data_IF_145838126214
#
_entry.id   IF_145838126214
#
_cell.length_a   1.000
_cell.length_b   1.000
_cell.length_c   1.000
_cell.angle_alpha   90.00
_cell.angle_beta   90.00
_cell.angle_gamma   90.00
#
_symmetry.space_group_name_H-M   'P 1'
#
loop_
_entity.id
_entity.type
_entity.pdbx_description
1 polymer ?
#
# COMPACT_ATOMS: atom_id res chain seq x y z
N UNK A 1 -10.28 -40.12 52.76
CA UNK A 1 -11.09 -38.87 52.54
C UNK A 1 -10.67 -38.29 51.93
N UNK A 2 -10.38 -37.85 50.18
CA UNK A 2 -10.20 -37.59 48.92
C UNK A 2 -9.78 -36.11 49.21
N UNK A 3 -8.52 -35.86 49.03
CA UNK A 3 -7.88 -33.72 48.99
C UNK A 3 -8.59 -33.67 47.31
N UNK A 4 -9.21 -32.04 48.00
CA UNK A 4 -9.73 -31.71 47.09
C UNK A 4 -8.59 -30.51 46.54
N UNK A 5 -8.17 -30.99 45.09
CA UNK A 5 -7.70 -30.51 43.86
C UNK A 5 -8.05 -28.87 43.30
N UNK A 6 -7.82 -28.10 44.00
CA UNK A 6 -7.91 -26.64 43.41
C UNK A 6 -7.53 -26.70 42.18
N UNK A 7 -7.85 -26.80 40.84
CA UNK A 7 -7.27 -26.20 39.90
C UNK A 7 -7.55 -24.65 39.34
N UNK A 8 -6.69 -24.04 39.15
CA UNK A 8 -5.95 -22.56 39.07
C UNK A 8 -6.17 -23.02 37.26
N UNK A 9 -7.04 -21.91 36.63
CA UNK A 9 -6.80 -22.11 35.35
C UNK A 9 -6.14 -20.56 35.27
N UNK A 10 -5.11 -20.68 34.49
CA UNK A 10 -4.11 -20.29 33.86
C UNK A 10 -4.48 -19.18 32.90
N UNK A 11 -4.97 -18.33 32.98
CA UNK A 11 -5.21 -17.36 31.64
C UNK A 11 -4.16 -16.72 31.02
N UNK A 12 -3.66 -17.61 29.97
CA UNK A 12 -2.24 -17.44 29.31
C UNK A 12 -2.94 -16.16 28.14
N UNK A 13 -2.81 -14.96 28.70
CA UNK A 13 -2.84 -13.70 27.37
C UNK A 13 -1.90 -14.05 26.61
N UNK A 14 -2.66 -14.19 25.17
CA UNK A 14 -1.23 -14.02 24.13
C UNK A 14 -1.35 -12.71 23.91
N UNK A 15 0.47 -12.03 24.26
CA UNK A 15 0.60 -10.82 23.90
C UNK A 15 1.45 -10.86 22.20
N UNK A 16 0.40 -11.13 21.35
CA UNK A 16 0.82 -10.81 19.82
C UNK A 16 1.74 -9.31 19.98
N UNK A 17 2.73 -9.60 19.31
CA UNK A 17 3.97 -8.52 19.04
C UNK A 17 3.14 -7.86 17.69
N UNK A 18 2.56 -6.75 17.85
CA UNK A 18 2.52 -5.51 16.79
C UNK A 18 3.85 -5.86 16.39
N UNK A 19 3.34 -5.78 14.94
CA UNK A 19 5.03 -5.87 13.95
C UNK A 19 5.21 -4.15 13.85
N UNK A 20 5.85 -3.76 13.91
CA UNK A 20 5.71 -2.05 13.86
C UNK A 20 6.16 -1.68 12.18
N UNK A 21 5.08 -0.73 11.53
CA UNK A 21 5.86 -0.70 10.23
C UNK A 21 7.33 -0.11 9.93
N UNK A 22 7.93 -0.37 8.95
CA UNK A 22 9.21 0.21 8.41
C UNK A 22 9.06 0.84 7.46
N UNK A 23 10.17 1.40 6.67
CA UNK A 23 10.43 2.10 5.55
C UNK A 23 12.09 1.44 5.08
N UNK A 24 11.90 0.87 3.15
CA UNK A 24 12.81 0.93 2.96
C UNK A 24 12.81 2.04 1.65
N UNK A 25 14.53 2.44 1.77
CA UNK A 25 14.71 3.84 0.79
C UNK A 25 15.29 3.40 -0.52
N UNK A 26 15.28 4.24 -1.60
CA UNK A 26 16.11 3.48 -2.82
C UNK A 26 15.93 2.75 -3.03
N UNK A 27 14.41 2.39 -3.29
CA UNK A 27 14.03 1.65 -4.00
C UNK A 27 13.88 1.87 -6.04
N UNK A 28 14.31 1.45 -6.97
CA UNK A 28 14.14 1.31 -7.63
C UNK A 28 12.85 0.60 -8.42
N UNK A 29 11.94 1.55 -8.88
CA UNK A 29 10.28 1.32 -9.42
C UNK A 29 10.35 0.95 -10.97
N UNK A 30 9.96 -0.04 -11.44
CA UNK A 30 9.64 -0.04 -12.73
C UNK A 30 8.46 -0.81 -13.24
N UNK A 31 7.66 -0.78 -14.11
CA UNK A 31 6.39 -1.44 -14.15
C UNK A 31 6.59 -2.60 -15.63
N UNK A 32 5.88 -3.39 -15.60
CA UNK A 32 5.43 -4.94 -16.20
C UNK A 32 3.99 -4.97 -16.86
N UNK A 33 3.98 -5.20 -17.63
CA UNK A 33 2.57 -5.85 -18.05
C UNK A 33 2.29 -7.28 -19.00
N UNK A 34 1.17 -7.76 -19.63
CA UNK A 34 1.06 -8.99 -20.24
C UNK A 34 2.29 -8.49 -21.59
N UNK A 35 2.63 -7.84 -22.16
CA UNK A 35 3.06 -7.87 -23.48
C UNK A 35 5.14 -8.01 -23.48
N UNK A 36 5.38 -8.03 -22.42
CA UNK A 36 6.71 -7.96 -21.39
C UNK A 36 7.05 -8.95 -20.66
N UNK A 37 6.07 -9.51 -19.87
CA UNK A 37 6.51 -10.94 -19.07
C UNK A 37 6.88 -11.91 -20.34
N UNK A 38 7.52 -12.82 -19.29
CA UNK A 38 8.46 -13.54 -20.33
C UNK A 38 8.05 -15.55 -19.92
N UNK A 39 6.98 -16.17 -20.69
CA UNK A 39 6.31 -15.42 -21.97
C UNK A 39 5.62 -14.98 -21.85
N UNK A 40 4.70 -13.54 -22.82
CA UNK A 40 3.65 -12.80 -22.86
C UNK A 40 2.46 -13.33 -22.35
N UNK A 41 2.18 -13.35 -21.03
CA UNK A 41 1.15 -13.38 -20.26
C UNK A 41 0.84 -12.74 -19.27
N UNK A 42 0.05 -13.30 -17.99
CA UNK A 42 -0.31 -12.50 -16.98
C UNK A 42 0.19 -13.75 -15.85
N UNK A 43 0.73 -14.69 -16.14
CA UNK A 43 1.36 -15.92 -15.43
C UNK A 43 2.14 -15.04 -14.05
N UNK A 44 2.65 -15.16 -13.16
CA UNK A 44 3.36 -15.20 -11.93
C UNK A 44 3.91 -16.24 -11.19
N UNK A 45 4.83 -16.12 -10.66
CA UNK A 45 5.45 -17.44 -10.23
C UNK A 45 5.04 -18.02 -9.02
N UNK A 46 4.53 -17.17 -7.78
CA UNK A 46 3.68 -17.39 -6.67
C UNK A 46 2.14 -17.25 -6.52
N UNK A 47 1.45 -18.06 -6.09
CA UNK A 47 0.29 -18.05 -5.42
C UNK A 47 0.40 -18.09 -4.29
N UNK A 48 -0.21 -16.77 -3.77
CA UNK A 48 -0.57 -15.86 -2.77
C UNK A 48 -1.98 -16.12 -2.82
N UNK A 49 -2.67 -16.62 -3.18
CA UNK A 49 -4.47 -16.75 -2.48
C UNK A 49 -4.93 -16.67 -3.23
N UNK A 50 -4.77 -16.08 -4.72
CA UNK A 50 -5.69 -15.92 -5.55
C UNK A 50 -5.06 -16.63 -7.43
N UNK A 51 -4.10 -17.69 -7.23
CA UNK A 51 -3.79 -18.10 -8.12
C UNK A 51 -2.40 -18.05 -8.96
N UNK A 52 -1.94 -18.32 -10.08
CA UNK A 52 -1.10 -17.63 -10.81
C UNK A 52 -1.06 -16.45 -11.86
N UNK A 53 -2.13 -15.93 -11.55
CA UNK A 53 -1.86 -14.25 -12.21
C UNK A 53 -2.08 -13.37 -11.45
N UNK A 54 -0.99 -12.35 -12.01
CA UNK A 54 -1.02 -11.13 -11.90
C UNK A 54 -1.99 -10.15 -11.87
N UNK A 55 -1.95 -9.29 -11.10
CA UNK A 55 -2.93 -8.39 -11.30
C UNK A 55 -3.95 -7.82 -9.58
N UNK A 56 -5.35 -7.54 -9.48
CA UNK A 56 -5.25 -6.84 -7.86
C UNK A 56 -5.50 -5.62 -7.91
N UNK A 57 -6.23 -4.68 -7.50
CA UNK A 57 -6.71 -3.15 -7.15
C UNK A 57 -5.82 -2.20 -6.93
N UNK A 58 -4.65 -2.89 -5.58
CA UNK A 58 -4.09 -1.84 -5.10
C UNK A 58 -4.49 -1.83 -3.26
N UNK A 59 -5.51 -2.05 -3.18
CA UNK A 59 -6.17 -2.35 -1.71
C UNK A 59 -5.34 -3.33 -0.68
N UNK A 60 -5.54 -3.08 0.36
CA UNK A 60 -4.91 -4.40 1.27
C UNK A 60 -5.99 -5.58 0.94
N UNK A 61 -6.61 -5.78 0.61
CA UNK A 61 -7.39 -7.42 0.64
C UNK A 61 -7.03 -7.56 -0.43
N UNK A 62 -7.22 -6.84 -1.35
CA UNK A 62 -6.37 -6.78 -3.18
C UNK A 62 -5.17 -6.31 -3.80
N UNK A 63 -3.89 -6.52 -3.05
CA UNK A 63 -2.77 -6.49 -3.27
C UNK A 63 -2.47 -6.19 -5.14
N UNK A 64 -2.20 -5.40 -4.94
CA UNK A 64 -1.48 -5.01 -6.97
C UNK A 64 -0.30 -5.79 -6.99
N UNK A 65 -0.18 -6.82 -7.90
CA UNK A 65 1.04 -7.71 -8.16
C UNK A 65 2.58 -6.74 -8.53
N UNK A 66 3.52 -7.31 -8.05
CA UNK A 66 4.85 -6.78 -8.17
C UNK A 66 5.84 -8.09 -8.12
N UNK A 67 6.90 -7.64 -9.08
CA UNK A 67 7.85 -8.40 -9.22
C UNK A 67 9.38 -7.97 -8.72
N UNK A 68 10.44 -8.97 -8.11
CA UNK A 68 11.61 -8.18 -7.24
C UNK A 68 12.58 -9.41 -7.28
N UNK A 69 13.41 -9.37 -7.20
CA UNK A 69 14.58 -10.90 -6.66
C UNK A 69 14.13 -11.30 -5.68
N UNK A 70 13.82 -12.82 -5.97
CA UNK A 70 14.08 -14.14 -4.51
C UNK A 70 14.83 -13.64 -3.15
N UNK A 71 14.17 -13.32 -2.32
CA UNK A 71 14.98 -12.51 -1.55
C UNK A 71 15.05 -11.00 -0.91
N UNK A 72 14.62 -10.58 -1.69
CA UNK A 72 14.44 -9.61 -1.61
C UNK A 72 13.62 -8.79 -0.81
N UNK A 73 12.66 -9.32 -0.83
CA UNK A 73 11.27 -9.34 -0.44
C UNK A 73 10.81 -10.76 0.42
N UNK A 74 9.83 -10.97 0.93
CA UNK A 74 9.46 -12.44 1.83
C UNK A 74 8.46 -12.73 0.75
N UNK A 75 8.26 -14.08 0.17
CA UNK A 75 7.30 -14.80 -0.86
C UNK A 75 5.83 -14.10 -0.02
N UNK A 76 5.17 -13.66 -1.39
CA UNK A 76 3.56 -12.80 -0.56
C UNK A 76 3.75 -11.23 0.21
N UNK A 77 5.03 -11.13 0.59
CA UNK A 77 4.91 -10.38 1.23
C UNK A 77 4.03 -9.01 0.88
N UNK A 78 3.23 -8.04 1.65
CA UNK A 78 2.59 -6.61 1.55
C UNK A 78 3.64 -5.74 1.96
N UNK A 79 3.30 -4.98 0.81
CA UNK A 79 3.77 -3.42 1.24
C UNK A 79 3.39 -2.51 0.45
N UNK A 80 3.24 -1.26 1.38
CA UNK A 80 2.31 -0.27 0.09
C UNK A 80 3.57 1.05 -0.29
N UNK A 81 3.31 1.59 -1.38
CA UNK A 81 4.17 2.13 -2.49
C UNK A 81 3.05 3.40 -1.94
N UNK A 82 3.79 4.74 -1.38
CA UNK A 82 3.01 5.92 -1.42
C UNK A 82 2.78 6.64 -3.03
N UNK A 83 3.82 6.25 -3.65
CA UNK A 83 3.93 6.94 -5.38
C UNK A 83 3.00 6.25 -5.64
N UNK A 84 2.15 4.74 -5.95
CA UNK A 84 0.63 5.01 -6.47
C UNK A 84 -0.22 4.88 -5.52
N UNK A 85 0.01 5.11 -4.44
CA UNK A 85 -1.20 4.85 -3.08
C UNK A 85 -1.87 3.44 -3.18
N UNK A 86 -1.08 2.23 -3.60
CA UNK A 86 -1.53 1.40 -3.67
C UNK A 86 -0.63 0.47 -2.29
N UNK A 87 -0.93 -0.85 -2.12
CA UNK A 87 -0.70 -1.61 -1.86
C UNK A 87 -0.39 -3.13 -2.49
N UNK A 88 0.72 -3.95 -2.47
CA UNK A 88 1.53 -4.49 -3.48
C UNK A 88 1.80 -5.67 -2.69
N UNK A 89 1.99 -6.47 -3.52
CA UNK A 89 2.12 -8.16 -2.77
C UNK A 89 3.12 -8.99 -3.96
N UNK A 90 3.97 -9.03 -3.33
CA UNK A 90 5.43 -9.83 -4.12
C UNK A 90 4.87 -11.54 -4.05
N UNK A 91 4.56 -11.32 -5.83
CA UNK A 91 4.03 -13.07 -6.34
C UNK A 91 4.80 -12.89 -7.37
N UNK A 92 5.61 -12.27 -8.27
CA UNK A 92 6.56 -12.69 -9.15
C UNK A 92 8.10 -12.03 -9.07
N UNK A 93 8.93 -12.88 -10.27
CA UNK A 93 10.22 -12.52 -10.14
C UNK A 93 10.76 -11.74 -11.39
N UNK A 94 11.60 -11.12 -11.29
CA UNK A 94 12.07 -10.30 -12.53
C UNK A 94 13.61 -10.58 -12.63
N UNK A 95 13.94 -10.67 -13.72
CA UNK A 95 15.67 -11.02 -14.17
C UNK A 95 16.34 -10.08 -14.16
N UNK A 96 15.69 -8.71 -14.47
CA UNK A 96 16.45 -7.74 -13.96
C UNK A 96 16.12 -7.45 -13.13
N UNK A 97 15.48 -7.53 -12.43
CA UNK A 97 15.34 -7.15 -10.21
C UNK A 97 16.99 -7.86 -9.58
N UNK A 98 16.91 -9.29 -10.12
CA UNK A 98 17.34 -10.53 -9.45
C UNK A 98 19.02 -10.02 -9.90
N UNK A 99 19.41 -9.00 -10.82
CA UNK A 99 20.93 -8.96 -11.42
C UNK A 99 21.07 -7.90 -10.82
N UNK A 100 20.07 -6.74 -10.25
CA UNK A 100 20.21 -5.46 -9.44
C UNK A 100 20.49 -5.58 -8.34
N UNK A 101 19.62 -6.94 -7.59
CA UNK A 101 19.94 -7.14 -6.60
C UNK A 101 21.32 -8.06 -5.81
N UNK A 102 21.55 -8.42 -6.43
CA UNK A 102 22.75 -9.15 -6.66
C UNK A 102 23.97 -8.11 -6.61
N UNK A 103 23.55 -6.81 -7.22
CA UNK A 103 24.54 -5.84 -7.29
C UNK A 103 24.28 -4.75 -5.98
N UNK A 104 23.56 -4.93 -5.06
CA UNK A 104 22.83 -4.21 -3.70
C UNK A 104 22.30 -2.88 -4.16
N UNK A 105 21.19 -3.01 -5.05
CA UNK A 105 20.27 -2.35 -5.77
C UNK A 105 18.46 -2.88 -5.52
N UNK A 106 18.03 -2.18 -4.77
CA UNK A 106 16.44 -2.34 -4.73
C UNK A 106 16.09 -2.53 -5.79
N UNK A 107 14.56 -3.17 -6.38
CA UNK A 107 14.41 -2.95 -7.69
C UNK A 107 12.89 -3.71 -7.39
N UNK A 108 11.78 -3.07 -7.66
CA UNK A 108 10.66 -3.65 -7.89
C UNK A 108 9.87 -3.49 -9.06
N UNK A 109 9.35 -4.22 -9.70
CA UNK A 109 8.37 -3.68 -11.28
C UNK A 109 6.80 -4.53 -11.29
N UNK A 110 6.17 -3.35 -11.55
CA UNK A 110 4.55 -3.14 -10.90
C UNK A 110 3.95 -3.35 -11.99
N UNK A 111 2.82 -4.56 -11.97
CA UNK A 111 1.82 -5.26 -13.27
C UNK A 111 0.96 -3.37 -13.49
N UNK A 112 0.78 -3.77 -14.18
CA UNK A 112 0.14 -2.30 -15.28
C UNK A 112 -1.52 -2.46 -16.11
N UNK A 113 -1.75 -3.64 -16.35
CA UNK A 113 -2.31 -3.81 -17.46
C UNK A 113 -3.75 -5.16 -17.34
N UNK A 114 -4.21 -5.61 -18.41
CA UNK A 114 -5.19 -6.63 -18.02
C UNK A 114 -4.44 -7.68 -18.56
N UNK A 115 -5.12 -8.66 -17.64
CA UNK A 115 -4.72 -10.25 -17.24
C UNK A 115 -4.82 -11.36 -18.44
N UNK A 116 -5.93 -10.50 -19.44
CA UNK A 116 -6.59 -11.57 -20.55
C UNK A 116 -5.86 -10.89 -21.75
N UNK A 117 -5.08 -9.73 -22.46
CA UNK A 117 -5.28 -9.14 -23.17
C UNK A 117 -3.71 -8.66 -23.41
N UNK A 118 -3.05 -8.27 -24.45
CA UNK A 118 -1.71 -7.31 -24.14
C UNK A 118 -2.11 -6.16 -24.78
N UNK A 119 -1.87 -5.66 -24.62
CA UNK A 119 -1.82 -4.24 -24.52
C UNK A 119 -0.40 -3.34 -25.87
N UNK A 120 0.46 -4.52 -26.25
CA UNK A 120 1.44 -4.50 -27.11
C UNK A 120 2.37 -3.33 -26.88
N UNK A 121 2.89 -2.58 -27.46
CA UNK A 121 3.88 -1.09 -27.36
C UNK A 121 3.17 -0.26 -26.81
N UNK A 122 2.19 -0.12 -26.35
CA UNK A 122 1.58 0.93 -25.87
C UNK A 122 1.03 1.03 -24.68
N UNK A 123 1.44 -0.30 -24.11
CA UNK A 123 1.46 -0.93 -23.12
C UNK A 123 3.30 -0.42 -22.39
N UNK A 124 3.78 -0.61 -23.14
CA UNK A 124 5.36 -0.83 -22.86
C UNK A 124 5.72 0.50 -22.90
N UNK A 125 4.88 1.78 -23.76
CA UNK A 125 5.40 2.99 -23.63
C UNK A 125 4.72 3.48 -22.37
N UNK A 126 3.61 3.07 -22.13
CA UNK A 126 3.21 3.35 -20.42
C UNK A 126 4.24 3.07 -19.66
N UNK A 127 4.29 1.96 -19.46
CA UNK A 127 5.47 1.00 -18.16
C UNK A 127 6.66 2.14 -18.07
N UNK A 128 7.33 2.53 -19.19
CA UNK A 128 8.13 3.63 -19.59
C UNK A 128 7.53 4.76 -19.05
N UNK A 129 6.73 5.30 -19.29
CA UNK A 129 5.46 6.99 -18.78
C UNK A 129 5.44 6.69 -17.20
N UNK A 130 5.66 5.37 -16.42
CA UNK A 130 5.06 5.15 -15.13
C UNK A 130 6.07 5.52 -14.43
N UNK A 131 7.55 4.46 -14.68
CA UNK A 131 8.14 4.89 -13.79
C UNK A 131 9.07 6.18 -13.53
N UNK A 132 9.07 6.66 -12.36
CA UNK A 132 9.69 7.89 -12.02
C UNK A 132 11.34 7.84 -12.36
N UNK A 133 11.75 8.86 -12.31
CA UNK A 133 13.65 9.04 -12.92
C UNK A 133 13.81 9.32 -11.66
N UNK A 134 13.38 9.01 -10.04
CA UNK A 134 14.18 9.21 -8.65
C UNK A 134 13.35 7.83 -7.98
N UNK A 135 14.56 7.15 -7.45
CA UNK A 135 14.03 6.22 -6.06
C UNK A 135 12.88 6.08 -5.50
N UNK A 136 11.96 5.38 -5.03
CA UNK A 136 11.19 5.73 -4.34
C UNK A 136 11.20 4.86 -2.90
N UNK A 137 10.25 5.04 -1.69
CA UNK A 137 10.19 4.76 -0.50
C UNK A 137 9.28 3.72 -0.57
N UNK A 138 9.60 2.27 0.19
CA UNK A 138 8.21 1.73 0.34
C UNK A 138 7.90 1.58 1.12
N UNK A 139 6.89 1.20 1.88
CA UNK A 139 6.34 0.96 3.40
C UNK A 139 6.18 -0.70 3.71
N UNK A 140 7.17 -1.05 4.38
CA UNK A 140 6.88 -2.52 5.28
C UNK A 140 6.34 -3.13 6.46
N UNK A 141 5.81 -4.16 6.08
CA UNK A 141 4.62 -4.18 7.01
C UNK A 141 3.49 -3.37 7.53
N UNK A 142 2.61 -2.56 6.25
CA UNK A 142 2.17 -1.35 6.56
C UNK A 142 0.98 -2.18 7.18
N UNK A 143 0.11 -1.07 7.84
CA UNK A 143 -1.35 -0.67 8.36
C UNK A 143 -2.07 -0.73 7.52
N UNK A 144 -3.28 -1.22 7.82
CA UNK A 144 -4.36 -1.67 6.20
C UNK A 144 -5.63 -0.71 6.11
N UNK A 145 -5.25 0.16 6.28
CA UNK A 145 -6.27 1.74 5.83
C UNK A 145 -5.34 2.58 5.85
N UNK A 146 -4.48 2.86 4.90
CA UNK A 146 -3.59 4.14 4.02
C UNK A 146 -4.43 4.15 2.91
N UNK A 147 -4.68 5.59 2.34
CA UNK A 147 -5.16 6.17 1.49
C UNK A 147 -4.97 4.73 0.33
N UNK A 148 -5.85 4.97 -0.54
CA UNK A 148 -5.44 4.01 -1.67
C UNK A 148 -6.02 4.37 -2.91
N UNK A 149 -5.57 4.59 -3.90
CA UNK A 149 -6.10 5.07 -5.57
C UNK A 149 -5.88 3.29 -5.97
N UNK A 150 -7.30 3.04 -6.38
CA UNK A 150 -7.76 1.81 -6.88
C UNK A 150 -7.82 1.95 -8.42
N UNK A 151 -7.64 3.11 -8.87
CA UNK A 151 -7.36 3.60 -10.68
C UNK A 151 -6.70 2.59 -11.24
N UNK A 152 -6.73 2.13 -12.45
CA UNK A 152 -5.76 1.61 -13.55
C UNK A 152 -4.73 2.19 -13.81
N UNK A 153 -3.45 1.83 -14.37
CA UNK A 153 -2.67 1.92 -14.43
C UNK A 153 -2.50 2.10 -15.93
N UNK A 154 -3.18 0.90 -16.85
CA UNK A 154 -2.89 0.80 -17.94
C UNK A 154 -4.50 -0.01 -18.26
N UNK A 155 -5.46 0.86 -19.23
CA UNK A 155 -6.66 -0.21 -19.42
C UNK A 155 -7.50 0.75 -21.07
N UNK A 156 -7.93 -0.77 -21.51
CA UNK A 156 -8.45 -0.19 -22.93
C UNK A 156 -7.53 0.58 -23.67
N UNK A 157 -6.28 0.16 -24.31
CA UNK A 157 -5.07 0.76 -24.89
C UNK A 157 -4.99 2.38 -24.28
N UNK A 158 -5.15 3.03 -23.48
CA UNK A 158 -4.49 4.13 -22.61
C UNK A 158 -3.94 4.30 -21.32
N UNK A 159 -2.92 4.81 -21.24
CA UNK A 159 -1.85 4.78 -19.71
C UNK A 159 -2.57 5.89 -19.35
N UNK A 160 -2.16 6.29 -17.88
CA UNK A 160 -2.97 6.69 -16.94
C UNK A 160 -2.03 7.42 -15.68
N UNK A 161 -0.93 8.07 -16.51
CA UNK A 161 0.17 8.69 -15.56
C UNK A 161 -0.55 9.44 -14.63
N UNK A 162 -1.89 10.34 -14.29
CA UNK A 162 -2.43 10.64 -13.75
C UNK A 162 -2.60 9.74 -11.76
N UNK A 163 -2.10 8.79 -12.10
CA UNK A 163 -2.52 7.86 -11.47
C UNK A 163 -1.00 7.72 -10.09
N UNK A 164 -0.07 8.55 -10.37
CA UNK A 164 0.88 8.64 -9.89
C UNK A 164 1.12 10.15 -8.65
N UNK A 165 1.59 9.79 -7.74
CA UNK A 165 2.29 10.60 -6.65
C UNK A 165 3.81 11.04 -5.84
N UNK A 166 4.10 12.00 -7.46
CA UNK A 166 5.53 11.51 -7.11
C UNK A 166 6.02 12.45 -6.29
N UNK A 167 5.28 12.67 -5.21
CA UNK A 167 5.54 13.66 -3.92
C UNK A 167 5.16 12.87 -2.57
N UNK A 168 4.29 11.57 -2.56
CA UNK A 168 4.05 11.29 -1.34
C UNK A 168 5.19 11.00 -0.70
N UNK A 169 4.96 11.93 0.79
CA UNK A 169 6.14 11.77 1.97
C UNK A 169 5.49 10.52 2.56
N UNK A 170 6.75 9.30 2.73
CA UNK A 170 6.72 8.22 3.29
C UNK A 170 7.02 8.18 4.74
N UNK A 171 7.23 9.48 5.27
CA UNK A 171 7.90 9.51 6.65
C UNK A 171 6.28 9.49 7.51
N UNK A 172 5.51 10.03 6.72
CA UNK A 172 4.08 9.75 7.97
C UNK A 172 3.41 8.21 7.54
N UNK A 173 3.97 7.41 7.46
CA UNK A 173 3.20 6.36 7.56
C UNK A 173 3.32 5.08 8.64
N UNK A 174 4.85 4.98 8.89
CA UNK A 174 5.22 4.54 10.05
C UNK A 174 5.24 5.26 11.10
N UNK A 175 4.64 6.77 10.80
CA UNK A 175 5.23 7.17 12.62
C UNK A 175 4.22 6.83 13.45
N UNK A 176 2.70 6.21 13.47
CA UNK A 176 1.97 5.79 13.72
C UNK A 176 1.66 4.64 14.49
N UNK A 177 2.63 4.13 15.51
CA UNK A 177 2.62 2.73 16.38
C UNK A 177 1.59 3.57 17.39
N UNK A 178 -0.08 2.95 17.13
CA UNK A 178 -0.65 3.39 17.73
C UNK A 178 -2.32 2.44 17.16
N UNK A 179 -1.96 1.08 17.35
CA UNK A 179 -3.47 0.28 17.59
C UNK A 179 -4.97 1.10 17.62
N UNK A 180 -5.41 0.76 16.62
CA UNK A 180 -6.69 0.86 16.17
C UNK A 180 -7.39 0.35 18.07
N UNK A 181 -7.78 1.00 18.77
CA UNK A 181 -8.69 1.17 19.83
C UNK A 181 -9.04 2.28 20.69
N UNK A 182 -9.77 3.12 20.03
CA UNK A 182 -10.61 4.07 20.56
C UNK A 182 -12.22 3.63 21.47
N UNK A 183 -11.98 3.12 22.61
CA UNK A 183 -12.63 2.59 23.34
C UNK A 183 -12.64 3.96 24.24
N UNK A 184 -13.20 4.85 23.83
CA UNK A 184 -13.76 6.13 24.60
C UNK A 184 -15.36 6.20 24.72
N UNK A 185 -15.35 5.38 26.40
CA UNK A 185 -16.83 6.21 26.82
C UNK A 185 -16.77 7.37 27.30
N UNK A 186 -17.20 8.54 26.80
CA UNK A 186 -17.74 10.32 26.81
C UNK A 186 -18.64 10.63 26.88
N UNK A 187 -20.08 10.18 27.28
CA UNK A 187 -21.51 11.04 27.20
C UNK A 187 -20.67 12.54 27.60
N UNK A 188 -21.52 13.00 25.95
CA UNK A 188 -21.27 14.71 26.11
C UNK A 188 -22.28 15.02 24.56
N UNK A 189 -23.30 15.12 24.70
CA UNK A 189 -24.42 15.38 23.42
C UNK A 189 -23.96 16.95 22.96
N UNK A 190 -23.93 16.95 21.14
CA UNK A 190 -24.71 17.72 20.83
C UNK A 190 -23.68 18.17 19.30
N UNK A 191 -25.14 17.84 18.18
CA UNK A 191 -24.37 18.53 16.77
C UNK A 191 -23.43 18.33 16.29
N UNK A 192 -23.06 16.97 15.18
CA UNK A 192 -23.03 16.69 14.36
C UNK A 192 -22.67 17.70 13.14
N UNK A 193 -21.40 18.14 13.08
CA UNK A 193 -21.12 18.21 11.45
C UNK A 193 -20.22 17.56 10.49
N UNK A 194 -21.11 16.57 9.63
CA UNK A 194 -20.47 15.00 9.50
C UNK A 194 -18.64 15.65 8.47
N UNK A 195 -17.99 15.44 8.55
CA UNK A 195 -16.62 16.05 7.65
C UNK A 195 -16.83 15.43 6.36
N UNK A 196 -16.42 15.94 5.53
CA UNK A 196 -16.68 15.16 3.92
C UNK A 196 -15.13 14.67 4.00
N UNK A 197 -13.81 14.79 4.71
CA UNK A 197 -13.00 13.84 4.68
C UNK A 197 -12.40 13.69 6.40
N UNK A 198 -11.44 12.94 6.68
CA UNK A 198 -11.19 12.75 7.87
C UNK A 198 -10.07 13.15 8.16
N UNK A 199 -9.09 14.08 9.47
CA UNK A 199 -8.61 14.84 9.90
C UNK A 199 -8.83 16.50 9.78
N UNK A 200 -10.02 16.68 8.87
CA UNK A 200 -10.47 18.35 8.85
C UNK A 200 -11.79 18.79 9.25
N UNK A 201 -12.47 18.19 10.41
CA UNK A 201 -13.15 18.54 10.70
C UNK A 201 -13.36 19.82 11.66
N UNK A 202 -14.17 20.33 12.35
CA UNK A 202 -14.22 21.11 13.33
C UNK A 202 -13.56 20.53 14.66
N UNK A 203 -12.53 22.02 14.60
CA UNK A 203 -11.32 22.14 15.88
C UNK A 203 -10.09 20.97 15.08
N UNK A 204 -10.15 20.48 13.63
CA UNK A 204 -8.94 20.19 13.44
C UNK A 204 -7.31 21.51 12.51
N UNK A 205 -6.96 20.94 13.14
CA UNK A 205 -5.58 21.83 12.82
C UNK A 205 -5.65 21.99 11.00
N UNK A 206 -5.75 23.61 10.81
CA UNK A 206 -5.11 24.15 9.64
C UNK A 206 -4.06 25.00 9.26
N UNK A 207 -3.99 25.94 8.30
CA UNK A 207 -2.78 26.40 7.62
C UNK A 207 -3.73 27.51 6.95
N UNK A 208 -4.34 27.08 6.55
CA UNK A 208 -5.44 27.59 5.43
C UNK A 208 -6.59 27.54 5.40
N UNK A 209 -7.83 27.98 4.78
CA UNK A 209 -9.15 27.64 4.69
C UNK A 209 -9.56 26.44 3.86
N UNK A 210 -8.65 26.14 2.92
CA UNK A 210 -8.85 24.62 2.26
C UNK A 210 -8.21 23.50 3.33
N UNK A 211 -7.56 23.87 3.77
CA UNK A 211 -7.22 22.40 5.23
C UNK A 211 -8.82 21.97 6.08
N UNK A 212 -9.84 23.12 5.85
CA UNK A 212 -11.02 22.46 6.23
C UNK A 212 -11.84 21.93 5.62
N UNK A 213 -13.09 21.31 6.54
CA UNK A 213 -14.40 20.33 5.44
C UNK A 213 -15.21 20.83 5.25
N UNK A 214 -16.23 21.05 4.29
CA UNK A 214 -17.27 21.58 4.01
C UNK A 214 -17.25 22.88 4.10
N UNK A 215 -17.98 23.87 4.69
CA UNK A 215 -17.90 25.02 5.22
C UNK A 215 -16.83 25.24 6.07
N UNK A 216 -16.31 25.22 6.93
CA UNK A 216 -15.49 25.39 7.38
C UNK A 216 -14.38 26.43 6.91
N UNK A 217 -13.92 26.94 7.87
CA UNK A 217 -13.28 28.10 7.61
C UNK A 217 -11.60 27.98 8.50
N UNK A 218 -10.69 28.11 8.25
CA UNK A 218 -9.28 28.27 9.21
C UNK A 218 -9.21 29.22 10.35
N UNK A 219 -9.79 29.30 11.15
CA UNK A 219 -10.09 30.29 12.39
C UNK A 219 -8.57 30.08 13.42
N UNK A 220 -7.62 31.10 13.55
CA UNK A 220 -6.63 30.80 14.86
C UNK A 220 -6.09 29.25 14.64
N UNK A 221 -5.92 29.12 13.43
CA UNK A 221 -5.11 27.38 13.24
C UNK A 221 -6.01 26.37 13.26
N UNK A 222 -7.31 26.47 13.69
CA UNK A 222 -8.38 25.26 13.43
C UNK A 222 -9.55 25.69 12.85
N UNK A 223 -9.80 24.59 12.42
CA UNK A 223 -11.35 24.65 11.47
C UNK A 223 -12.68 25.04 12.42
N UNK A 224 -13.11 25.80 11.76
CA UNK A 224 -14.30 26.49 13.02
C UNK A 224 -15.53 27.55 11.42
#
# INVERSE_FOLDING_TARGET
MSSKVLKLLALAGLLGASVACSTESDVEITFYGYPDNDPPSADIAYDCGRGYTAGGTGTYDDPLTFATAPGEFKKCEIVYLPYLRKYLRFEDTCAQCTTDYHNGKLHIDIWTGSTTSSGGDTQIDCEDSLTPDDSQTVIINPGTSYTVNSDELFASGKCYTSNVYSNADASSYCSSGSSGSSSSSGSGSSSSSSCSWSGHCAGASCSTENDCSGTLTCQSGKCA
#
